data_IF_613099645639
#
_entry.id   IF_613099645639
#
_cell.length_a   1.000
_cell.length_b   1.000
_cell.length_c   1.000
_cell.angle_alpha   90.00
_cell.angle_beta   90.00
_cell.angle_gamma   90.00
#
_symmetry.space_group_name_H-M   'P 1'
#
loop_
_entity.id
_entity.type
_entity.pdbx_description
1 polymer ?
#
# COMPACT_ATOMS: atom_id res chain seq x y z
N UNK A 1 -5.04 7.13 -15.49
CA UNK A 1 -4.80 5.89 -16.48
C UNK A 1 -6.26 5.50 -17.13
N UNK A 2 -6.26 4.32 -18.10
CA UNK A 2 -6.71 3.75 -18.18
C UNK A 2 -6.92 2.74 -17.93
N UNK A 3 -8.18 1.98 -17.25
CA UNK A 3 -8.17 0.72 -16.90
C UNK A 3 -7.40 -0.81 -17.15
N UNK A 4 -7.15 -0.87 -18.72
CA UNK A 4 -6.88 -1.71 -19.43
C UNK A 4 -5.84 -1.75 -18.96
N UNK A 5 -4.54 -0.08 -18.78
CA UNK A 5 -3.17 -0.12 -18.51
C UNK A 5 -3.09 -0.49 -17.39
N UNK A 6 -3.94 0.01 -16.35
CA UNK A 6 -3.51 -0.22 -14.97
C UNK A 6 -3.61 -1.84 -14.81
N UNK A 7 -4.75 -2.59 -15.22
CA UNK A 7 -4.40 -3.91 -15.02
C UNK A 7 -3.42 -4.80 -15.67
N UNK A 8 -2.25 -4.21 -16.96
CA UNK A 8 -1.07 -5.00 -17.16
C UNK A 8 -0.30 -4.66 -16.43
N UNK A 9 -0.28 -3.63 -16.21
CA UNK A 9 0.74 -2.92 -15.51
C UNK A 9 0.85 -3.94 -14.20
N UNK A 10 -0.68 -3.94 -13.60
CA UNK A 10 -0.46 -4.97 -11.98
C UNK A 10 -0.36 -6.46 -12.50
N UNK A 11 -0.08 -6.84 -13.64
CA UNK A 11 -0.47 -8.46 -13.61
C UNK A 11 1.16 -9.25 -13.08
N UNK A 12 1.79 -8.82 -13.09
CA UNK A 12 3.34 -9.42 -12.52
C UNK A 12 3.71 -8.71 -11.40
N UNK A 13 2.69 -8.14 -11.05
CA UNK A 13 3.32 -7.53 -8.89
C UNK A 13 3.13 -7.87 -8.42
N UNK A 14 4.12 -8.54 -7.47
CA UNK A 14 3.72 -9.08 -6.09
C UNK A 14 2.96 -8.29 -5.25
N UNK A 15 3.34 -6.57 -5.26
CA UNK A 15 2.93 -5.91 -4.41
C UNK A 15 2.61 -4.38 -5.48
N UNK A 16 1.60 -3.61 -5.19
CA UNK A 16 1.55 -2.32 -5.67
C UNK A 16 2.33 -0.90 -4.64
N UNK A 17 3.73 -1.58 -4.18
CA UNK A 17 4.66 -0.76 -3.54
C UNK A 17 5.45 -0.98 -4.05
N UNK A 18 6.96 -0.24 -3.40
CA UNK A 18 7.83 -0.13 -3.42
C UNK A 18 8.44 -0.96 -2.50
N UNK A 19 8.19 -2.03 -2.44
CA UNK A 19 7.89 -3.42 -1.43
C UNK A 19 8.85 -4.90 -1.19
N UNK A 20 10.02 -5.01 -1.00
CA UNK A 20 10.65 -6.00 -1.34
C UNK A 20 9.74 -7.16 -0.13
N UNK A 21 9.92 -8.30 -0.83
CA UNK A 21 9.67 -9.87 -0.33
C UNK A 21 10.36 -9.93 1.48
N UNK A 22 11.76 -9.32 1.59
CA UNK A 22 12.45 -8.85 2.80
C UNK A 22 11.50 -8.27 3.71
N UNK A 23 11.61 -7.05 2.87
CA UNK A 23 10.61 -5.80 3.82
C UNK A 23 9.65 -6.50 4.59
N UNK A 24 8.58 -6.91 3.46
CA UNK A 24 7.17 -7.65 3.30
C UNK A 24 7.09 -8.54 4.70
N UNK A 25 8.25 -9.58 4.73
CA UNK A 25 8.58 -10.64 5.66
C UNK A 25 8.78 -9.34 7.23
N UNK A 26 9.53 -8.77 7.47
CA UNK A 26 10.35 -8.68 8.32
C UNK A 26 9.18 -7.30 8.25
N UNK A 27 7.76 -6.58 8.05
CA UNK A 27 6.66 -6.20 8.25
C UNK A 27 5.64 -6.28 8.95
N UNK A 28 5.44 -8.02 8.37
CA UNK A 28 4.29 -8.93 9.00
C UNK A 28 5.06 -9.20 9.89
N UNK A 29 6.24 -9.78 10.41
CA UNK A 29 6.69 -10.16 11.88
C UNK A 29 7.08 -9.57 13.09
N UNK A 30 7.21 -7.98 12.63
CA UNK A 30 7.05 -6.68 13.60
C UNK A 30 5.60 -6.53 14.43
N UNK A 31 4.33 -6.95 13.24
CA UNK A 31 3.09 -6.73 13.95
C UNK A 31 2.89 -7.85 14.99
N UNK A 32 1.82 -7.18 16.24
CA UNK A 32 2.41 -8.22 17.56
C UNK A 32 0.84 -8.28 17.48
N UNK A 33 0.92 -9.46 16.34
CA UNK A 33 -0.79 -10.54 16.04
C UNK A 33 -0.72 -11.44 17.16
N UNK A 34 -2.27 -11.32 17.62
CA UNK A 34 -2.36 -13.05 18.79
C UNK A 34 -3.87 -13.56 18.01
N UNK A 35 -3.76 -14.97 18.54
CA UNK A 35 -4.50 -15.68 18.19
C UNK A 35 -6.08 -15.18 18.24
N UNK A 36 -7.08 -15.18 17.07
CA UNK A 36 -8.21 -14.09 17.32
C UNK A 36 -8.20 -12.80 16.77
N UNK A 37 -7.32 -12.32 16.47
CA UNK A 37 -7.01 -10.93 16.24
C UNK A 37 -7.81 -11.07 14.93
N UNK A 38 -8.47 -9.89 14.43
CA UNK A 38 -8.77 -9.53 13.31
C UNK A 38 -7.75 -8.24 12.35
N UNK A 39 -7.33 -8.51 11.11
CA UNK A 39 -7.31 -7.57 10.44
C UNK A 39 -7.28 -7.31 9.15
N UNK A 40 -7.98 -5.32 9.22
CA UNK A 40 -8.63 -4.56 8.22
C UNK A 40 -7.49 -4.05 7.21
N UNK A 41 -7.72 -4.36 6.25
CA UNK A 41 -6.45 -3.66 5.35
C UNK A 41 -7.87 -3.09 3.84
N UNK A 42 -7.26 -1.76 4.29
CA UNK A 42 -7.85 -0.13 3.44
C UNK A 42 -7.26 0.09 2.51
N UNK A 43 -7.77 -0.35 1.37
CA UNK A 43 -7.26 -0.34 0.02
C UNK A 43 -6.12 -0.74 -0.34
N UNK A 44 -6.23 -2.22 0.13
CA UNK A 44 -5.81 -3.63 0.10
C UNK A 44 -5.22 -4.08 -1.67
N UNK A 45 -5.55 -3.36 -3.08
CA UNK A 45 -6.15 -3.98 -3.74
C UNK A 45 -6.26 -5.75 -4.39
N UNK A 46 -5.27 -6.45 -4.12
CA UNK A 46 -5.39 -7.84 -4.48
C UNK A 46 -5.23 -8.41 -2.40
N UNK A 47 -5.16 -7.89 -2.08
CA UNK A 47 -4.84 -8.07 -0.49
C UNK A 47 -3.43 -9.21 -0.02
N UNK A 48 -2.23 -8.97 -1.06
CA UNK A 48 -1.26 -9.69 -0.67
C UNK A 48 -0.69 -9.49 0.78
N UNK A 49 -0.14 -8.17 1.28
CA UNK A 49 0.01 -8.21 2.20
C UNK A 49 -0.92 -9.16 3.24
N UNK A 50 -2.16 -8.84 3.52
CA UNK A 50 -2.93 -9.41 4.24
C UNK A 50 -3.27 -11.03 4.00
N UNK A 51 -2.89 -11.47 2.89
CA UNK A 51 -2.47 -12.61 2.94
C UNK A 51 -1.54 -12.88 3.18
N UNK A 52 -0.62 -12.52 3.36
CA UNK A 52 0.79 -13.00 3.91
C UNK A 52 0.53 -12.53 5.62
N UNK A 53 -0.25 -11.66 6.17
CA UNK A 53 0.08 -11.93 7.56
C UNK A 53 -0.92 -13.09 8.15
N UNK A 54 -2.41 -13.50 7.12
CA UNK A 54 -3.03 -14.30 7.98
C UNK A 54 -2.41 -15.50 7.54
N UNK A 55 -1.30 -16.22 6.70
CA UNK A 55 -0.49 -16.68 6.36
C UNK A 55 0.29 -17.62 7.50
N UNK A 56 1.06 -16.29 7.69
CA UNK A 56 2.20 -16.35 9.08
C UNK A 56 1.13 -16.44 10.63
N UNK A 57 -0.46 -16.33 10.67
CA UNK A 57 -0.95 -16.05 11.95
C UNK A 57 -2.26 -16.82 11.32
N UNK A 58 -2.16 -18.33 11.14
CA UNK A 58 -3.07 -18.97 11.18
C UNK A 58 -4.75 -19.18 12.32
N UNK A 59 -4.32 -18.51 13.08
CA UNK A 59 -5.74 -17.87 13.81
C UNK A 59 -6.29 -16.56 13.88
N UNK A 60 -5.84 -15.96 12.82
CA UNK A 60 -6.42 -14.72 12.44
C UNK A 60 -7.45 -14.73 11.18
N UNK A 61 -8.29 -13.75 11.42
CA UNK A 61 -9.08 -13.48 10.30
C UNK A 61 -8.99 -11.99 9.46
N UNK A 62 -9.57 -11.51 8.61
CA UNK A 62 -8.92 -10.33 7.85
C UNK A 62 -10.28 -10.39 6.52
N UNK A 63 -10.19 -8.66 6.73
CA UNK A 63 -10.69 -7.98 5.54
C UNK A 63 -10.14 -7.22 4.66
N UNK A 64 -10.46 -7.45 3.59
CA UNK A 64 -9.57 -6.21 2.34
C UNK A 64 -10.78 -5.37 1.82
N UNK A 65 -10.20 -4.26 1.91
CA UNK A 65 -11.39 -3.34 1.50
C UNK A 65 -10.73 -2.54 0.17
N UNK A 66 -11.28 -2.52 -1.19
CA UNK A 66 -10.79 -2.00 -2.11
C UNK A 66 -12.16 -1.02 -3.35
N UNK A 67 -12.32 -0.18 -4.01
CA UNK A 67 -12.87 -0.09 -4.67
C UNK A 67 -12.49 -0.69 -6.16
N UNK A 68 -11.96 -1.53 -6.30
CA UNK A 68 -11.06 -1.89 -7.84
C UNK A 68 -11.85 -3.73 -7.54
N UNK A 69 -12.63 -3.35 -8.19
CA UNK A 69 -13.47 -5.30 -8.20
C UNK A 69 -12.33 -6.44 -8.81
N UNK A 70 -11.57 -5.51 -10.10
CA UNK A 70 -10.91 -6.91 -10.78
C UNK A 70 -9.95 -7.27 -9.97
N UNK A 71 -9.50 -6.62 -8.85
CA UNK A 71 -8.08 -6.66 -8.06
C UNK A 71 -8.78 -7.34 -6.90
N UNK A 72 -9.75 -7.11 -6.08
CA UNK A 72 -10.90 -8.22 -5.18
C UNK A 72 -11.09 -9.34 -5.46
N UNK A 73 -11.09 -9.75 -6.89
CA UNK A 73 -11.58 -11.18 -7.80
C UNK A 73 -10.17 -11.90 -7.68
N UNK A 74 -8.63 -10.94 -8.00
CA UNK A 74 -7.65 -11.28 -8.01
C UNK A 74 -7.23 -12.15 -6.39
N UNK A 75 -7.54 -11.16 -5.49
CA UNK A 75 -7.15 -11.66 -3.88
C UNK A 75 -8.21 -12.75 -3.46
N UNK A 76 -9.34 -12.95 -4.05
CA UNK A 76 -9.81 -13.94 -3.85
C UNK A 76 -9.59 -15.67 -4.41
N UNK A 77 -8.69 -15.43 -5.86
CA UNK A 77 -8.28 -16.10 -6.72
C UNK A 77 -7.07 -16.86 -5.80
N UNK A 78 -6.42 -15.81 -4.88
CA UNK A 78 -4.70 -15.96 -4.13
C UNK A 78 -4.94 -16.37 -2.59
N UNK A 79 -6.35 -15.94 -2.17
CA UNK A 79 -6.83 -16.75 -0.76
C UNK A 79 -7.06 -18.21 -0.96
N UNK A 80 -7.95 -18.37 -2.42
CA UNK A 80 -8.38 -19.82 -2.33
C UNK A 80 -7.30 -20.91 -2.56
N UNK A 81 -6.19 -20.56 -3.81
CA UNK A 81 -4.83 -21.16 -3.67
C UNK A 81 -4.24 -21.30 -2.63
N UNK A 82 -4.53 -20.73 -1.65
CA UNK A 82 -3.25 -20.68 -0.31
C UNK A 82 -4.04 -21.43 1.40
N UNK A 83 -5.76 -21.64 0.61
CA UNK A 83 -6.37 -22.29 1.76
C UNK A 83 -6.81 -21.49 2.77
N UNK A 84 -7.00 -20.01 2.56
CA UNK A 84 -7.39 -19.16 2.98
C UNK A 84 -8.75 -18.36 3.20
N UNK A 85 -9.30 -18.98 1.90
CA UNK A 85 -10.61 -18.36 1.85
C UNK A 85 -11.92 -18.81 3.11
N UNK A 86 -11.88 -19.23 3.77
CA UNK A 86 -12.69 -19.42 5.34
C UNK A 86 -11.95 -18.23 6.36
N UNK A 87 -11.25 -17.61 5.97
CA UNK A 87 -10.48 -16.76 7.38
C UNK A 87 -10.57 -15.20 6.16
N UNK A 88 -10.79 -14.78 5.56
CA UNK A 88 -10.61 -13.43 4.52
C UNK A 88 -12.12 -12.95 3.71
N UNK A 89 -12.27 -12.22 4.04
CA UNK A 89 -13.22 -11.33 3.07
C UNK A 89 -12.87 -9.62 2.29
N UNK A 90 -13.40 -10.10 1.50
CA UNK A 90 -12.77 -9.40 0.42
C UNK A 90 -14.05 -7.74 -0.16
N UNK A 91 -14.44 -6.68 0.33
CA UNK A 91 -15.40 -5.98 0.63
C UNK A 91 -14.84 -4.63 -0.77
N UNK A 92 -16.33 -4.87 -1.72
CA UNK A 92 -16.27 -3.54 -2.80
C UNK A 92 -16.65 -2.46 -1.99
N UNK A 93 -16.03 -1.68 -1.71
CA UNK A 93 -16.22 -0.23 -0.79
C UNK A 93 -15.31 0.75 -0.79
N UNK A 94 -15.81 2.17 -0.59
CA UNK A 94 -15.07 3.10 -0.60
C UNK A 94 -14.53 3.52 0.83
N UNK A 95 -12.90 2.99 0.94
CA UNK A 95 -12.30 3.38 2.09
C UNK A 95 -12.19 4.18 3.01
N UNK A 96 -12.60 5.83 2.52
CA UNK A 96 -12.97 6.70 3.45
C UNK A 96 -14.57 6.48 4.08
N UNK A 97 -15.66 5.84 3.63
CA UNK A 97 -16.24 5.58 4.38
C UNK A 97 -16.73 4.11 5.24
N UNK A 98 -15.54 3.56 5.10
CA UNK A 98 -15.73 1.84 5.78
C UNK A 98 -15.09 1.99 7.23
N UNK A 99 -16.03 2.04 8.44
CA UNK A 99 -15.20 1.93 9.75
C UNK A 99 -15.82 1.18 10.47
N UNK A 100 -14.58 -0.08 10.07
CA UNK A 100 -15.07 -1.50 11.17
C UNK A 100 -13.87 -1.56 11.72
N UNK A 101 -13.70 -1.98 13.34
CA UNK A 101 -12.65 -1.67 14.14
C UNK A 101 -11.84 -3.09 13.75
N UNK A 102 -10.75 -3.00 13.87
CA UNK A 102 -10.04 -4.19 14.11
C UNK A 102 -8.39 -4.17 14.83
N UNK A 103 -7.63 -5.30 15.10
CA UNK A 103 -6.81 -5.42 15.84
C UNK A 103 -5.23 -4.98 15.19
N UNK A 104 -5.31 -5.35 14.05
CA UNK A 104 -4.75 -4.54 12.73
C UNK A 104 -5.08 -3.74 11.78
N UNK A 105 -4.64 -2.58 11.35
CA UNK A 105 -5.17 -2.08 10.85
C UNK A 105 -3.72 -1.90 9.38
N UNK A 106 -4.12 -2.23 8.39
CA UNK A 106 -2.92 -2.15 6.86
C UNK A 106 -3.78 -0.72 5.87
N UNK A 107 -2.81 -0.31 5.81
CA UNK A 107 -3.44 0.89 5.05
C UNK A 107 -1.81 1.90 4.03
N UNK A 108 -1.57 0.63 3.17
CA UNK A 108 -0.38 1.35 1.79
C UNK A 108 -0.86 1.91 0.91
N UNK A 109 -0.15 3.21 0.33
CA UNK A 109 -0.55 4.19 -0.91
C UNK A 109 -1.71 4.42 -0.81
N UNK A 110 -2.39 4.87 0.15
CA UNK A 110 -4.45 4.77 -0.03
C UNK A 110 -4.69 6.32 0.42
N UNK A 111 -3.23 6.83 0.97
CA UNK A 111 -3.83 8.69 1.68
C UNK A 111 -5.02 9.30 0.48
N UNK A 112 -4.61 9.21 -0.91
CA UNK A 112 -5.23 9.65 -1.40
C UNK A 112 -6.67 9.62 -1.34
N UNK A 113 -7.35 8.48 -1.32
CA UNK A 113 -8.63 7.96 -0.73
C UNK A 113 -9.49 8.67 0.45
N UNK A 114 -8.28 9.42 1.01
CA UNK A 114 -8.98 10.00 2.36
C UNK A 114 -8.92 11.34 2.40
N UNK A 115 -8.77 11.89 1.33
CA UNK A 115 -8.46 13.21 0.78
C UNK A 115 -6.89 14.24 1.69
N UNK A 116 -5.88 13.00 1.35
CA UNK A 116 -4.30 13.17 2.26
C UNK A 116 -3.98 12.13 3.48
N UNK A 117 -2.81 12.46 3.80
CA UNK A 117 -2.21 11.64 4.80
C UNK A 117 -2.62 11.74 6.27
N UNK A 118 -2.65 12.82 5.94
CA UNK A 118 -3.43 13.31 7.28
C UNK A 118 -4.87 13.33 7.92
N UNK A 119 -5.94 13.01 7.18
CA UNK A 119 -7.33 12.52 6.91
C UNK A 119 -7.11 10.80 7.21
N UNK A 120 -6.44 10.53 6.34
CA UNK A 120 -6.32 9.50 6.37
C UNK A 120 -5.74 8.70 7.66
N UNK A 121 -4.65 9.34 8.43
CA UNK A 121 -4.54 8.82 9.85
C UNK A 121 -5.62 8.94 10.72
N UNK A 122 -5.99 9.88 10.49
CA UNK A 122 -7.35 10.35 11.63
C UNK A 122 -8.13 9.13 11.34
N UNK A 123 -8.80 8.60 10.22
CA UNK A 123 -9.47 7.36 9.97
C UNK A 123 -9.03 6.43 10.41
N UNK A 124 -7.49 6.40 10.42
CA UNK A 124 -7.33 4.82 10.47
C UNK A 124 -7.29 5.07 12.40
N UNK A 125 -7.30 5.51 12.78
CA UNK A 125 -7.35 5.70 14.67
C UNK A 125 -8.39 5.16 14.67
N UNK A 126 -9.55 5.43 14.18
CA UNK A 126 -11.02 5.40 14.43
C UNK A 126 -11.40 3.96 14.27
N UNK A 127 -10.56 3.47 13.21
CA UNK A 127 -10.60 1.90 12.39
C UNK A 127 -9.74 0.60 13.61
N UNK A 128 -8.57 1.65 14.50
CA UNK A 128 -8.04 0.51 15.21
C UNK A 128 -8.87 0.05 16.73
N UNK A 129 -8.51 -0.90 17.28
CA UNK A 129 -8.98 -1.20 18.39
C UNK A 129 -7.56 -0.56 19.88
N UNK A 130 -8.13 -0.53 20.78
CA UNK A 130 -7.30 -0.06 21.84
C UNK A 130 -6.35 -0.84 21.88
N UNK A 131 -4.88 -0.71 22.11
CA UNK A 131 -3.65 -1.57 21.95
C UNK A 131 -3.39 -2.51 20.53
N UNK A 132 -4.18 -1.95 19.49
CA UNK A 132 -4.25 -2.41 18.12
C UNK A 132 -2.79 -2.05 17.49
N UNK A 133 -2.66 -2.05 16.50
CA UNK A 133 -1.69 -1.41 15.71
C UNK A 133 -2.07 -1.05 14.11
N UNK A 134 -1.63 0.05 13.42
CA UNK A 134 -1.17 0.13 11.95
C UNK A 134 -0.51 0.29 11.42
N UNK A 135 -0.25 -0.60 10.54
CA UNK A 135 0.75 -0.73 9.26
C UNK A 135 0.37 0.59 8.54
N UNK A 136 1.16 1.57 8.41
CA UNK A 136 0.72 2.44 7.33
C UNK A 136 1.83 2.72 6.50
N UNK A 137 1.52 2.91 5.23
CA UNK A 137 2.75 3.28 4.10
C UNK A 137 2.28 4.15 2.96
N UNK A 138 3.71 5.27 2.89
CA UNK A 138 2.97 6.28 2.04
C UNK A 138 4.37 6.90 1.52
N UNK A 139 3.79 7.74 0.34
CA UNK A 139 4.65 8.50 -0.95
C UNK A 139 5.07 9.82 0.27
N UNK A 140 6.46 10.21 0.00
CA UNK A 140 7.00 11.32 0.55
C UNK A 140 7.77 11.92 -0.48
N UNK A 141 8.02 13.39 -0.25
CA UNK A 141 9.03 13.77 -1.10
C UNK A 141 10.85 13.38 -0.50
N UNK A 142 11.62 13.31 -0.58
CA UNK A 142 12.82 12.60 0.24
C UNK A 142 13.45 13.77 -0.05
N UNK A 143 13.81 14.80 -1.45
CA UNK A 143 14.25 15.29 -1.64
C UNK A 143 13.83 16.86 -2.39
N UNK A 144 13.58 18.55 -2.09
CA UNK A 144 13.08 19.13 -3.41
C UNK A 144 12.64 18.33 -4.51
N UNK A 145 11.37 18.25 -4.83
CA UNK A 145 10.94 17.84 -5.97
C UNK A 145 10.99 18.85 -7.46
N UNK A 146 11.93 18.31 -8.51
CA UNK A 146 11.75 19.40 -9.31
C UNK A 146 10.26 19.81 -9.89
N UNK A 147 10.31 20.91 -10.79
CA UNK A 147 8.87 21.18 -11.09
C UNK A 147 8.00 19.98 -12.33
N UNK A 148 8.82 19.24 -12.95
CA UNK A 148 7.90 17.87 -13.84
C UNK A 148 8.19 17.13 -12.53
N UNK A 149 8.41 16.70 -12.05
CA UNK A 149 7.85 15.63 -11.26
C UNK A 149 6.71 16.21 -10.14
N UNK A 150 6.96 17.24 -9.34
CA UNK A 150 5.42 18.17 -8.94
C UNK A 150 3.93 17.77 -9.89
N UNK A 151 4.38 17.92 -11.12
CA UNK A 151 3.62 17.87 -12.52
C UNK A 151 2.93 16.51 -12.91
N UNK A 152 4.20 15.52 -12.70
CA UNK A 152 3.67 13.96 -12.94
C UNK A 152 3.38 13.57 -11.53
N UNK A 153 3.49 13.46 -9.98
CA UNK A 153 3.74 12.93 -8.89
C UNK A 153 1.97 13.66 -8.16
N UNK A 154 2.29 15.14 -8.16
CA UNK A 154 1.48 16.19 -7.10
C UNK A 154 1.97 16.39 -6.15
N UNK A 155 1.62 16.59 -4.86
CA UNK A 155 1.70 17.56 -3.76
C UNK A 155 1.80 16.18 -2.77
N UNK A 156 2.97 15.66 -2.67
CA UNK A 156 3.46 14.62 -1.17
C UNK A 156 3.63 15.84 -0.16
N UNK A 157 3.71 14.76 1.38
CA UNK A 157 4.61 15.42 2.11
C UNK A 157 6.04 15.15 2.61
N UNK A 158 6.57 15.98 3.24
CA UNK A 158 7.84 15.62 3.31
C UNK A 158 7.58 14.61 4.63
N UNK A 159 9.16 13.57 4.38
CA UNK A 159 9.08 12.83 6.03
C UNK A 159 8.57 12.92 7.29
N UNK A 160 9.39 14.07 7.84
CA UNK A 160 9.04 15.43 8.98
C UNK A 160 7.54 15.36 9.09
N UNK A 161 7.32 16.01 7.89
CA UNK A 161 5.66 15.94 8.12
C UNK A 161 4.77 14.55 8.33
N UNK A 162 4.93 13.82 7.43
CA UNK A 162 3.96 12.69 7.38
C UNK A 162 4.46 11.94 9.16
N UNK A 163 5.56 11.91 9.53
CA UNK A 163 5.89 11.96 11.24
C UNK A 163 5.01 12.78 11.82
N UNK A 164 4.83 13.44 11.34
CA UNK A 164 4.28 14.94 12.22
C UNK A 164 2.80 14.82 12.73
N UNK A 165 2.43 14.27 10.83
CA UNK A 165 1.06 14.11 10.85
C UNK A 165 0.17 12.75 11.62
N UNK A 166 1.06 11.78 11.73
CA UNK A 166 0.81 10.44 12.35
C UNK A 166 1.02 11.11 14.14
N UNK A 167 1.83 11.30 14.59
CA UNK A 167 1.72 11.90 15.75
C UNK A 167 0.52 12.72 16.16
N UNK A 168 0.19 14.00 15.24
CA UNK A 168 -0.83 14.52 15.34
C UNK A 168 -1.93 13.82 15.74
N UNK A 169 -1.91 13.27 14.55
CA UNK A 169 -3.51 12.24 14.53
C UNK A 169 -3.74 11.08 16.11
N UNK A 170 -3.07 10.97 17.09
CA UNK A 170 -2.65 10.26 18.09
C UNK A 170 -1.95 8.97 18.01
N UNK A 171 -1.06 8.99 17.09
CA UNK A 171 -0.35 8.03 17.03
C UNK A 171 1.11 8.09 17.80
N UNK A 172 1.81 7.04 18.53
CA UNK A 172 2.73 6.96 18.57
C UNK A 172 3.67 5.75 17.73
N UNK A 173 4.75 6.06 17.22
CA UNK A 173 5.50 5.57 15.93
C UNK A 173 6.21 4.67 16.74
N UNK A 174 6.28 3.44 16.55
CA UNK A 174 7.06 2.42 16.98
C UNK A 174 7.96 1.69 16.38
N UNK A 175 7.54 1.58 14.88
CA UNK A 175 8.57 1.55 13.61
C UNK A 175 8.73 2.48 12.59
N UNK A 176 9.77 3.01 12.15
CA UNK A 176 10.17 3.70 10.94
C UNK A 176 11.45 3.59 9.64
N UNK A 177 10.60 3.17 8.64
CA UNK A 177 11.28 2.79 7.66
C UNK A 177 11.38 3.33 6.50
N UNK A 178 12.23 3.16 5.82
CA UNK A 178 11.76 3.66 4.42
C UNK A 178 12.28 3.19 3.25
N UNK A 179 11.49 2.85 1.91
CA UNK A 179 12.25 1.97 1.05
C UNK A 179 13.39 2.51 0.26
N UNK A 180 14.54 1.53 0.45
CA UNK A 180 15.10 2.05 -0.33
C UNK A 180 15.57 2.39 -2.23
N UNK A 181 16.28 3.10 -2.58
CA UNK A 181 16.31 3.25 -3.82
C UNK A 181 16.24 1.86 -5.30
N UNK A 182 16.69 0.79 -4.82
CA UNK A 182 16.54 -0.25 -5.17
C UNK A 182 15.32 -0.72 -5.25
N UNK A 183 14.68 -0.71 -4.21
CA UNK A 183 13.19 -1.05 -3.66
C UNK A 183 12.12 -0.38 -4.99
N UNK A 184 12.40 1.03 -4.82
CA UNK A 184 11.40 1.87 -6.06
C UNK A 184 12.30 1.20 -7.88
N UNK A 185 13.19 0.83 -8.31
CA UNK A 185 13.62 0.89 -9.30
C UNK A 185 13.08 -0.83 -9.49
N UNK A 186 12.92 -1.27 -8.59
CA UNK A 186 12.62 -2.64 -8.86
C UNK A 186 11.10 -2.93 -9.22
N UNK A 187 10.41 -1.92 -8.49
CA UNK A 187 9.13 -1.77 -8.27
C UNK A 187 8.28 -1.11 -10.02
N UNK A 188 9.71 -0.03 -9.69
CA UNK A 188 8.86 0.83 -11.43
C UNK A 188 9.06 -0.03 -12.91
N UNK A 189 10.65 -1.00 -12.47
CA UNK A 189 10.75 -1.60 -13.62
C UNK A 189 9.42 -2.88 -13.72
N UNK A 190 9.28 -3.91 -12.58
CA UNK A 190 8.43 -4.75 -12.66
C UNK A 190 7.05 -4.14 -12.97
N UNK A 191 6.41 -3.18 -12.96
CA UNK A 191 5.50 -1.88 -13.39
C UNK A 191 4.99 -2.14 -14.74
N UNK A 192 6.16 -1.74 -15.55
CA UNK A 192 6.67 -1.72 -16.72
C UNK A 192 6.09 -2.78 -17.46
N UNK A 193 6.89 -3.60 -16.82
CA UNK A 193 7.34 -4.97 -17.66
C UNK A 193 5.62 -5.48 -18.09
N UNK A 194 4.86 -4.94 -17.35
CA UNK A 194 3.30 -5.98 -17.65
C UNK A 194 2.41 -5.24 -18.68
N UNK A 195 3.02 -4.01 -19.40
CA UNK A 195 2.63 -3.29 -20.16
C UNK A 195 3.44 -3.37 -21.56
N UNK A 196 4.82 -3.80 -20.81
CA UNK A 196 5.57 -4.21 -22.35
C UNK A 196 5.74 -5.36 -22.86
N UNK A 197 4.89 -6.45 -21.93
CA UNK A 197 4.84 -8.09 -22.21
C UNK A 197 3.28 -7.95 -22.69
N UNK A 198 2.67 -6.56 -23.36
CA UNK A 198 1.74 -6.98 -23.54
C UNK A 198 1.54 -6.95 -25.28
N UNK A 199 2.57 -6.37 -25.48
CA UNK A 199 2.42 -5.97 -26.83
C UNK A 199 1.98 -4.70 -27.80
N UNK A 200 0.73 -4.68 -26.75
CA UNK A 200 0.04 -3.32 -27.62
C UNK A 200 0.92 -1.92 -27.70
N UNK A 201 0.89 -1.27 -28.76
CA UNK A 201 1.69 -0.26 -28.99
C UNK A 201 1.56 0.99 -28.12
N UNK A 202 -0.07 0.77 -27.14
CA UNK A 202 -0.20 2.24 -26.89
C UNK A 202 0.29 1.87 -25.70
N UNK A 203 -0.05 0.49 -24.85
CA UNK A 203 1.02 0.00 -23.70
C UNK A 203 2.15 0.16 -23.70
N UNK A 204 3.17 0.19 -24.49
CA UNK A 204 4.22 -0.05 -24.67
C UNK A 204 4.93 1.57 -24.50
N UNK A 205 4.04 2.40 -25.48
CA UNK A 205 4.58 3.56 -25.19
C UNK A 205 4.21 4.50 -23.88
N UNK A 206 3.22 4.04 -23.40
CA UNK A 206 2.93 4.66 -21.96
C UNK A 206 3.57 4.00 -21.18
N UNK A 207 4.46 2.38 -21.16
CA UNK A 207 5.76 2.59 -20.18
C UNK A 207 6.81 2.84 -20.52
N UNK A 208 7.12 3.30 -21.78
CA UNK A 208 8.40 4.38 -21.97
C UNK A 208 8.21 5.65 -21.69
N UNK A 209 7.21 5.74 -21.80
CA UNK A 209 6.65 7.56 -20.75
C UNK A 209 7.06 7.87 -19.74
N UNK A 210 6.27 6.60 -18.93
CA UNK A 210 6.97 6.56 -17.65
C UNK A 210 8.14 6.38 -17.40
N UNK A 211 8.92 4.97 -17.85
CA UNK A 211 10.05 4.87 -17.37
C UNK A 211 10.82 6.49 -17.55
N UNK A 212 10.62 7.57 -18.85
CA UNK A 212 11.14 9.06 -18.50
C UNK A 212 10.65 9.61 -17.67
N UNK A 213 9.46 9.37 -17.12
CA UNK A 213 9.29 10.32 -16.07
C UNK A 213 9.34 9.81 -14.54
N UNK A 214 10.22 8.32 -14.59
CA UNK A 214 11.00 8.22 -13.18
C UNK A 214 12.40 8.65 -13.12
N UNK A 215 12.79 8.01 -14.36
CA UNK A 215 14.33 7.90 -14.03
C UNK A 215 14.87 9.86 -14.28
N UNK A 216 14.10 10.87 -15.16
CA UNK A 216 14.38 11.94 -15.36
C UNK A 216 13.73 13.36 -14.73
N UNK A 217 12.76 12.67 -14.04
CA UNK A 217 11.95 13.04 -12.91
C UNK A 217 11.77 13.42 -11.76
N UNK A 218 10.99 11.50 -11.28
CA UNK A 218 10.73 11.57 -9.77
C UNK A 218 11.90 10.55 -9.20
N UNK A 219 12.61 9.86 -9.83
CA UNK A 219 13.70 9.02 -9.17
C UNK A 219 14.47 9.74 -8.12
N UNK A 220 15.28 10.61 -7.97
CA UNK A 220 15.60 11.03 -7.30
C UNK A 220 15.08 11.47 -5.86
N UNK A 221 14.04 12.20 -5.78
CA UNK A 221 13.33 12.93 -5.38
C UNK A 221 12.06 12.07 -4.08
N UNK A 222 11.57 10.95 -4.55
CA UNK A 222 10.29 10.08 -4.27
C UNK A 222 10.92 9.40 -3.28
N UNK A 223 10.31 9.14 -1.95
CA UNK A 223 10.38 8.15 -1.09
C UNK A 223 9.37 7.43 -1.08
N UNK A 224 9.05 6.65 -0.30
CA UNK A 224 8.32 5.67 0.03
C UNK A 224 8.04 5.15 1.71
N UNK A 225 7.92 5.42 2.67
CA UNK A 225 7.76 5.24 4.64
C UNK A 225 7.16 4.06 4.80
N UNK A 226 7.10 3.64 5.81
CA UNK A 226 6.52 2.37 6.37
C UNK A 226 6.55 2.49 8.29
N UNK A 227 5.51 2.34 8.26
CA UNK A 227 5.33 2.84 9.86
C UNK A 227 4.52 2.05 10.44
N UNK A 228 5.06 1.51 11.45
CA UNK A 228 4.49 0.67 12.52
C UNK A 228 3.48 1.35 14.05
N UNK A 229 2.62 2.01 13.98
CA UNK A 229 2.22 3.02 15.09
C UNK A 229 1.18 2.39 15.86
N UNK A 230 0.96 3.01 16.71
CA UNK A 230 -0.15 2.48 18.30
C UNK A 230 -0.35 3.84 18.29
N UNK A 231 -1.73 3.80 18.89
CA UNK A 231 -2.54 4.87 19.58
C UNK A 231 -1.98 5.54 20.61
N UNK A 232 -1.97 6.28 20.99
CA UNK A 232 -1.18 6.99 22.06
C UNK A 232 -1.90 6.89 23.32
#
# INVERSE_FOLDING_TARGET
MRDDFRRLAHAGLTFNAPLSEERANALVAALPISPGHHVLDLGCGWGELLLRILTAHPATTGTGVDTAREELDRGVRLAAQRGLHARIEFVEADVATFLDLADVVVSIGTSHAFGGSGEALHALLECVTPGGRVLYGDTFWATPPSEAARETIGKLPRLDELRAAAQSAGFRIERDEVSTLADWDAFETSWRAGLEASGLPEAVAFAEQRRREYEDGYRSAIGFSWLVLAPA
#
